data_IF_836203482062
#
_entry.id   IF_836203482062
#
_cell.length_a   1.000
_cell.length_b   1.000
_cell.length_c   1.000
_cell.angle_alpha   90.00
_cell.angle_beta   90.00
_cell.angle_gamma   90.00
#
_symmetry.space_group_name_H-M   'P 1'
#
loop_
_entity.id
_entity.type
_entity.pdbx_description
1 polymer ?
#
# COMPACT_ATOMS: atom_id res chain seq x y z
N UNK A 1 6.04 -2.69 -20.82
CA UNK A 1 5.86 -1.48 -19.39
C UNK A 1 7.00 -1.78 -18.20
N UNK A 2 7.11 -0.77 -17.54
CA UNK A 2 7.75 -0.69 -16.23
C UNK A 2 7.54 -0.29 -15.03
N UNK A 3 7.50 -0.77 -14.10
CA UNK A 3 6.78 0.07 -12.66
C UNK A 3 7.58 0.17 -11.56
N UNK A 4 8.23 1.53 -11.80
CA UNK A 4 9.15 1.95 -10.67
C UNK A 4 8.27 1.94 -8.99
N UNK A 5 8.84 1.38 -8.20
CA UNK A 5 8.05 1.48 -7.00
C UNK A 5 8.78 1.35 -5.38
N UNK A 6 8.40 1.59 -4.50
CA UNK A 6 8.63 1.14 -3.42
C UNK A 6 8.00 -0.38 -2.90
N UNK A 7 8.13 -1.12 -2.35
CA UNK A 7 7.47 -2.58 -1.64
C UNK A 7 6.76 -2.32 -0.28
N UNK A 8 7.20 -1.08 0.20
CA UNK A 8 6.13 -0.91 1.57
C UNK A 8 5.12 -0.01 1.28
N UNK A 9 5.15 0.85 -0.12
CA UNK A 9 4.82 1.82 -0.03
C UNK A 9 3.53 1.41 -0.45
N UNK A 10 2.01 1.89 0.35
CA UNK A 10 0.51 1.37 -0.13
C UNK A 10 -0.11 2.04 -1.20
N UNK A 11 0.49 3.33 -1.78
CA UNK A 11 0.07 4.17 -3.02
C UNK A 11 0.94 2.79 -4.59
N UNK A 12 2.04 2.25 -4.34
CA UNK A 12 2.42 1.49 -5.25
C UNK A 12 1.92 0.34 -4.90
N UNK A 13 1.06 -0.16 -3.70
CA UNK A 13 0.20 -1.32 -3.86
C UNK A 13 -1.20 -1.33 -5.52
N UNK A 14 -1.56 -0.06 -5.06
CA UNK A 14 -2.31 0.12 -5.74
C UNK A 14 -2.31 -0.38 -7.38
N UNK A 15 -1.25 -0.52 -7.97
CA UNK A 15 -0.62 -0.34 -9.44
C UNK A 15 -0.28 -1.48 -9.61
N UNK A 16 0.33 -2.41 -8.57
CA UNK A 16 1.00 -3.72 -8.55
C UNK A 16 -0.49 -4.60 -8.76
N UNK A 17 -1.43 -4.01 -7.64
CA UNK A 17 -2.85 -4.95 -7.67
C UNK A 17 -3.55 -4.74 -9.68
N UNK A 18 -3.79 -3.86 -10.08
CA UNK A 18 -3.79 -3.92 -11.34
C UNK A 18 -3.12 -4.96 -12.28
N UNK A 19 -2.18 -4.89 -12.12
CA UNK A 19 -1.39 -5.83 -13.20
C UNK A 19 -1.64 -6.91 -12.81
N UNK A 20 -1.56 -7.70 -11.64
CA UNK A 20 -1.82 -9.23 -10.60
C UNK A 20 -3.11 -9.36 -11.30
N UNK A 21 -4.21 -8.62 -11.04
CA UNK A 21 -5.37 -8.55 -11.42
C UNK A 21 -5.45 -9.12 -12.74
N UNK A 22 -5.19 -8.56 -13.89
CA UNK A 22 -5.25 -8.31 -15.06
C UNK A 22 -4.24 -9.53 -15.53
N UNK A 23 -3.99 -9.75 -15.17
CA UNK A 23 -2.41 -10.86 -15.70
C UNK A 23 -1.53 -10.21 -16.33
N UNK A 24 -1.27 -9.12 -16.48
CA UNK A 24 -0.44 -8.19 -17.53
C UNK A 24 0.88 -8.53 -16.99
N UNK A 25 1.43 -8.55 -18.38
CA UNK A 25 3.20 -8.41 -17.54
C UNK A 25 3.73 -7.25 -16.90
N UNK A 26 4.35 -6.71 -16.01
CA UNK A 26 5.23 -5.84 -15.91
C UNK A 26 6.51 -5.98 -15.22
N UNK A 27 7.29 -5.53 -15.78
CA UNK A 27 9.27 -5.61 -15.27
C UNK A 27 8.77 -4.59 -14.05
N UNK A 28 9.06 -5.11 -12.37
CA UNK A 28 9.12 -4.13 -11.49
C UNK A 28 10.66 -3.52 -11.24
N UNK A 29 10.84 -2.36 -10.65
CA UNK A 29 11.63 -2.21 -10.87
C UNK A 29 11.87 -1.20 -9.68
N UNK A 30 12.90 -1.48 -8.47
CA UNK A 30 12.22 -1.15 -7.02
C UNK A 30 13.61 0.57 -7.36
N UNK A 31 13.15 1.68 -6.77
CA UNK A 31 13.80 2.74 -6.72
C UNK A 31 13.99 2.93 -5.37
N UNK A 32 15.22 3.11 -5.34
CA UNK A 32 16.19 2.93 -3.69
C UNK A 32 15.52 4.24 -2.86
N UNK A 33 15.13 3.75 -1.33
CA UNK A 33 15.13 5.12 -0.88
C UNK A 33 16.15 6.02 -0.41
N UNK A 34 16.04 7.40 -0.44
CA UNK A 34 16.85 8.33 -0.73
C UNK A 34 17.52 8.84 -2.34
N UNK A 35 16.66 7.82 -2.95
CA UNK A 35 17.03 8.15 -4.52
C UNK A 35 16.18 9.31 -5.11
N UNK A 36 16.61 10.48 -5.06
CA UNK A 36 15.62 11.74 -5.34
C UNK A 36 15.69 12.10 -6.91
N UNK A 37 16.84 11.60 -7.22
CA UNK A 37 17.25 12.09 -8.79
C UNK A 37 16.37 11.10 -9.91
N UNK A 38 16.29 9.87 -9.28
CA UNK A 38 15.62 9.26 -10.37
C UNK A 38 14.16 9.07 -10.91
N UNK A 39 13.55 9.41 -9.57
CA UNK A 39 11.64 9.85 -10.09
C UNK A 39 12.02 11.10 -10.95
N UNK A 40 12.87 12.33 -9.70
CA UNK A 40 12.74 13.58 -10.58
C UNK A 40 12.90 13.75 -12.01
N UNK A 41 13.74 12.99 -12.64
CA UNK A 41 14.14 12.85 -14.06
C UNK A 41 13.09 12.20 -14.57
N UNK A 42 12.37 11.85 -14.42
CA UNK A 42 11.06 10.70 -15.08
C UNK A 42 9.30 11.69 -15.07
N UNK A 43 9.19 12.17 -13.74
CA UNK A 43 8.24 13.16 -13.59
C UNK A 43 8.56 14.51 -13.15
N UNK A 44 9.83 14.75 -12.90
CA UNK A 44 10.06 16.14 -12.10
C UNK A 44 9.86 16.45 -10.97
N UNK A 45 9.60 15.27 -10.34
CA UNK A 45 9.19 15.57 -8.86
C UNK A 45 10.15 13.63 -7.96
N UNK A 46 10.33 13.81 -6.58
CA UNK A 46 10.72 12.42 -5.99
C UNK A 46 8.91 12.08 -5.66
N UNK A 47 8.31 11.14 -6.20
CA UNK A 47 7.24 10.05 -6.19
C UNK A 47 7.14 8.69 -6.57
N UNK A 48 6.48 7.90 -5.65
CA UNK A 48 6.15 6.73 -6.36
C UNK A 48 4.75 6.39 -5.70
N UNK A 49 4.72 5.28 -6.90
CA UNK A 49 4.66 4.65 -8.21
C UNK A 49 4.66 5.94 -9.55
N UNK A 50 5.65 4.99 -10.67
CA UNK A 50 5.55 5.52 -11.51
C UNK A 50 5.33 4.43 -12.48
N UNK A 51 4.65 4.77 -13.42
CA UNK A 51 4.68 3.65 -14.58
C UNK A 51 5.61 4.45 -15.90
N UNK A 52 6.33 3.29 -16.38
CA UNK A 52 6.93 3.58 -17.81
C UNK A 52 6.40 2.66 -19.21
N UNK A 53 5.45 3.40 -19.89
CA UNK A 53 4.70 2.99 -20.71
C UNK A 53 5.45 2.56 -22.01
N UNK A 54 4.53 1.53 -22.50
CA UNK A 54 5.53 1.06 -24.03
C UNK A 54 6.24 2.24 -24.78
N UNK A 55 5.54 3.37 -24.84
CA UNK A 55 6.10 4.67 -25.56
C UNK A 55 6.86 5.18 -24.56
N UNK A 56 7.43 4.96 -23.69
CA UNK A 56 8.62 5.39 -22.80
C UNK A 56 8.03 6.53 -22.51
N UNK A 57 7.07 6.99 -21.95
CA UNK A 57 6.19 8.09 -21.37
C UNK A 57 5.95 7.18 -19.97
N UNK A 58 6.28 8.18 -19.00
CA UNK A 58 6.16 8.09 -17.76
C UNK A 58 4.70 8.71 -17.06
N UNK A 59 4.40 8.19 -16.25
CA UNK A 59 2.88 8.27 -16.09
C UNK A 59 3.36 8.12 -14.07
N UNK A 60 2.79 9.36 -13.59
CA UNK A 60 2.92 9.29 -12.20
C UNK A 60 1.43 8.89 -11.96
N UNK A 61 1.15 8.98 -10.59
CA UNK A 61 -0.28 8.79 -9.67
C UNK A 61 -0.66 7.62 -9.86
N UNK A 62 -1.07 6.58 -8.45
CA UNK A 62 -0.96 5.30 -8.29
C UNK A 62 -2.84 5.41 -8.98
N UNK A 63 -3.90 6.17 -9.09
CA UNK A 63 -5.10 5.93 -9.65
C UNK A 63 -5.32 5.69 -10.96
N UNK A 64 -4.89 6.70 -11.48
CA UNK A 64 -4.35 6.77 -12.67
C UNK A 64 -3.52 6.07 -13.38
N UNK A 65 -2.81 5.27 -13.13
CA UNK A 65 -1.79 4.21 -13.11
C UNK A 65 -2.80 3.05 -13.43
N UNK A 66 -3.97 2.81 -12.11
CA UNK A 66 -5.05 1.52 -12.20
C UNK A 66 -5.91 2.10 -13.21
N UNK A 67 -6.29 3.32 -13.71
CA UNK A 67 -7.38 3.36 -14.98
C UNK A 67 -6.84 3.13 -16.17
N UNK A 68 -5.21 3.30 -16.16
CA UNK A 68 -4.67 3.06 -17.41
C UNK A 68 -5.12 1.67 -18.06
N UNK A 69 -4.12 1.05 -16.97
CA UNK A 69 -3.93 -0.69 -17.02
C UNK A 69 -5.23 -0.97 -16.85
N UNK A 70 -6.00 -0.67 -16.47
CA UNK A 70 -7.75 -1.55 -16.52
C UNK A 70 -8.14 -1.33 -18.00
N UNK A 71 -7.97 -0.14 -18.31
CA UNK A 71 -8.25 0.47 -19.98
C UNK A 71 -7.67 -0.71 -21.34
N UNK A 72 -6.74 -1.16 -20.65
CA UNK A 72 -5.64 -2.64 -21.67
C UNK A 72 -6.83 -3.98 -22.17
N UNK A 73 -7.51 -3.86 -20.67
CA UNK A 73 -7.40 -5.77 -20.70
C UNK A 73 -9.49 -5.67 -20.28
N UNK A 74 -10.25 -5.90 -21.18
CA UNK A 74 -11.49 -6.31 -20.15
C UNK A 74 -11.55 -7.43 -18.93
N UNK A 75 -12.63 -7.19 -18.12
CA UNK A 75 -13.35 -6.79 -18.28
C UNK A 75 -12.99 -5.52 -17.40
N UNK A 76 -13.31 -4.26 -16.92
CA UNK A 76 -12.90 -2.93 -16.18
C UNK A 76 -13.43 -3.25 -15.39
N UNK A 77 -12.30 -2.94 -13.80
CA UNK A 77 -13.17 -3.21 -12.56
C UNK A 77 -12.64 -1.54 -12.00
N UNK A 78 -12.41 -0.76 -12.81
CA UNK A 78 -11.88 0.79 -11.29
C UNK A 78 -12.47 1.82 -12.38
N UNK A 79 -14.00 1.62 -12.81
CA UNK A 79 -14.94 2.80 -12.97
C UNK A 79 -15.97 3.06 -12.13
N UNK A 80 -16.28 1.91 -11.08
CA UNK A 80 -17.44 2.07 -10.47
C UNK A 80 -16.49 3.48 -9.44
N UNK A 81 -17.59 4.21 -8.70
CA UNK A 81 -17.37 4.98 -7.80
C UNK A 81 -17.05 4.36 -6.18
N UNK A 82 -16.04 4.85 -5.50
CA UNK A 82 -15.72 4.33 -4.46
C UNK A 82 -16.81 4.48 -3.53
N UNK A 83 -16.81 3.05 -2.66
CA UNK A 83 -17.89 3.11 -1.43
C UNK A 83 -17.51 3.91 -0.48
N UNK A 84 -18.53 4.73 -0.17
CA UNK A 84 -18.52 5.84 0.90
C UNK A 84 -18.38 5.19 2.20
N UNK A 85 -18.37 4.62 2.79
CA UNK A 85 -18.94 4.23 3.86
C UNK A 85 -17.57 3.19 4.17
N UNK A 86 -16.46 2.97 2.80
CA UNK A 86 -15.20 1.85 3.54
C UNK A 86 -14.37 3.61 3.12
N UNK A 87 -14.60 4.38 2.62
CA UNK A 87 -13.73 5.72 2.16
C UNK A 87 -13.64 6.19 3.41
N UNK A 88 -14.66 6.32 4.05
CA UNK A 88 -14.98 6.69 5.81
C UNK A 88 -13.88 5.96 6.46
N UNK A 89 -14.24 4.77 6.36
CA UNK A 89 -13.17 4.29 7.67
C UNK A 89 -11.71 4.20 7.04
N UNK A 90 -11.57 4.13 6.22
CA UNK A 90 -9.81 4.03 5.73
C UNK A 90 -9.66 5.62 6.01
N UNK A 91 -10.57 6.46 5.78
CA UNK A 91 -10.05 8.17 6.44
C UNK A 91 -9.86 7.90 7.67
N UNK A 92 -10.77 7.39 8.76
CA UNK A 92 -10.99 7.11 9.90
C UNK A 92 -9.72 6.12 10.72
N UNK A 93 -8.99 5.25 9.60
CA UNK A 93 -7.71 4.55 10.48
C UNK A 93 -6.45 5.07 10.07
N UNK A 94 -6.66 5.72 8.92
CA UNK A 94 -5.12 6.15 8.40
C UNK A 94 -4.77 6.81 9.56
N UNK A 95 -4.43 8.05 10.38
CA UNK A 95 -3.90 8.44 11.07
C UNK A 95 -3.25 7.23 12.38
N UNK A 96 -3.87 6.70 12.87
CA UNK A 96 -3.22 5.92 13.81
C UNK A 96 -2.85 4.51 13.06
N UNK A 97 -2.96 3.83 11.76
CA UNK A 97 -2.32 3.14 11.11
C UNK A 97 -1.36 3.29 10.70
N UNK A 98 -0.99 4.68 10.32
CA UNK A 98 0.41 5.22 9.55
C UNK A 98 1.31 5.27 10.64
N UNK A 99 0.86 5.83 11.87
CA UNK A 99 1.94 6.00 13.34
C UNK A 99 1.93 4.59 14.03
N UNK A 100 1.34 3.21 13.74
CA UNK A 100 1.74 1.61 13.77
C UNK A 100 2.50 0.97 12.77
N UNK A 101 2.82 1.42 11.12
CA UNK A 101 3.58 0.44 10.30
C UNK A 101 4.31 1.40 10.11
N UNK A 102 4.52 2.90 10.06
CA UNK A 102 5.64 3.50 9.44
C UNK A 102 7.18 3.18 10.23
N UNK A 103 6.82 3.30 11.67
CA UNK A 103 8.36 3.19 12.82
C UNK A 103 8.51 1.31 12.48
N UNK A 104 7.55 0.45 11.54
CA UNK A 104 8.00 -1.19 11.50
C UNK A 104 8.42 -1.15 10.44
N UNK A 105 8.31 -0.37 9.50
CA UNK A 105 8.52 -0.42 7.77
C UNK A 105 10.48 0.08 8.03
N UNK A 106 10.71 0.88 8.42
CA UNK A 106 12.68 0.86 9.07
C UNK A 106 12.99 -0.43 9.36
N UNK A 107 11.98 -1.43 10.09
CA UNK A 107 12.62 -2.49 10.18
C UNK A 107 12.59 -3.85 9.39
N UNK A 108 11.62 -3.60 8.21
CA UNK A 108 10.88 -4.72 7.04
C UNK A 108 12.18 -5.07 6.23
N UNK A 109 11.98 -5.88 5.87
CA UNK A 109 12.63 -6.26 4.73
C UNK A 109 11.99 -6.04 3.29
N UNK A 110 12.63 -4.95 2.56
CA UNK A 110 12.33 -4.15 1.39
C UNK A 110 13.17 -3.74 0.82
N UNK A 111 13.69 -4.36 -0.40
CA UNK A 111 14.14 -3.91 -1.18
C UNK A 111 15.00 -2.64 -1.39
N UNK A 112 13.74 -1.57 -1.48
CA UNK A 112 14.05 -0.11 -1.29
C UNK A 112 15.16 0.41 -0.37
N UNK A 113 15.02 -0.64 1.31
CA UNK A 113 15.88 -0.13 1.75
C UNK A 113 16.76 -1.35 2.54
N UNK A 114 17.15 -1.83 1.25
CA UNK A 114 18.68 -3.04 1.78
C UNK A 114 19.64 -2.47 2.19
N UNK A 115 20.13 -1.15 1.71
CA UNK A 115 21.32 -0.57 2.27
C UNK A 115 20.70 0.42 3.14
N UNK A 116 22.16 0.47 4.52
CA UNK A 116 22.04 1.27 5.96
C UNK A 116 21.83 2.78 5.57
N UNK A 117 22.48 3.03 4.41
CA UNK A 117 22.31 4.74 3.78
C UNK A 117 20.72 4.73 3.28
N UNK A 118 20.21 4.13 2.34
CA UNK A 118 18.66 3.85 2.09
C UNK A 118 17.57 3.66 3.42
N UNK A 119 17.87 2.55 4.60
CA UNK A 119 17.17 3.00 5.75
C UNK A 119 17.34 4.03 6.80
N UNK A 120 18.44 4.41 6.64
CA UNK A 120 18.53 6.05 7.32
C UNK A 120 17.31 7.20 6.67
N UNK A 121 18.25 6.99 5.37
CA UNK A 121 17.15 8.08 4.32
C UNK A 121 15.64 8.56 4.66
N UNK A 122 14.97 6.76 4.65
CA UNK A 122 13.99 6.61 5.01
C UNK A 122 13.22 7.49 6.56
N UNK A 123 13.53 6.29 7.46
CA UNK A 123 14.19 7.21 8.85
C UNK A 123 13.80 8.43 9.04
N UNK A 124 14.73 9.22 8.82
CA UNK A 124 14.52 10.55 8.40
C UNK A 124 13.88 11.49 7.87
N UNK A 125 13.21 10.83 6.74
CA UNK A 125 11.70 11.52 6.18
C UNK A 125 11.03 11.03 6.93
N UNK A 126 10.49 10.16 7.46
CA UNK A 126 9.41 9.50 8.16
C UNK A 126 9.12 10.45 9.49
N UNK A 127 10.27 10.75 10.19
CA UNK A 127 11.03 10.90 11.54
C UNK A 127 10.37 12.93 11.33
N UNK A 128 10.44 13.22 10.03
CA UNK A 128 10.22 14.68 9.34
C UNK A 128 8.46 15.04 9.41
N UNK A 129 7.65 13.81 9.19
CA UNK A 129 6.17 13.86 8.65
C UNK A 129 5.69 13.22 10.08
N UNK A 130 6.48 12.42 11.08
CA UNK A 130 5.51 11.64 12.43
C UNK A 130 6.14 12.17 13.00
N UNK A 131 6.91 12.64 13.75
CA UNK A 131 8.13 12.50 15.11
C UNK A 131 8.49 11.07 15.19
N UNK A 132 9.25 11.34 16.13
CA UNK A 132 10.01 10.65 16.88
C UNK A 132 9.51 9.34 16.60
N UNK A 133 9.87 8.41 16.12
CA UNK A 133 9.31 6.90 15.91
C UNK A 133 9.82 6.16 16.97
N UNK A 134 10.69 6.06 18.04
CA UNK A 134 10.53 5.57 19.23
C UNK A 134 9.55 5.67 20.14
N UNK A 135 9.13 6.20 20.24
CA UNK A 135 7.86 7.16 21.40
C UNK A 135 6.35 6.35 20.56
N UNK A 136 7.11 6.83 19.08
CA UNK A 136 5.45 6.17 18.16
C UNK A 136 5.22 4.29 18.62
N UNK A 137 6.71 4.14 18.92
CA UNK A 137 6.54 2.26 19.01
C UNK A 137 5.91 2.16 20.44
N UNK A 138 6.44 3.21 21.61
CA UNK A 138 5.87 3.26 22.73
C UNK A 138 4.47 3.36 23.16
N UNK A 139 4.07 4.08 21.72
CA UNK A 139 2.32 4.14 21.93
C UNK A 139 1.71 2.76 21.49
N UNK A 140 2.51 2.00 20.91
CA UNK A 140 2.13 0.58 19.96
C UNK A 140 0.68 -0.26 20.82
N UNK A 141 0.35 -0.24 22.31
CA UNK A 141 -0.61 -0.76 23.12
C UNK A 141 -1.71 0.55 22.87
N UNK A 142 -1.51 1.41 23.06
CA UNK A 142 -2.67 2.43 22.94
C UNK A 142 -3.32 2.48 21.10
N UNK A 143 -2.09 2.58 20.10
CA UNK A 143 -2.90 2.67 18.60
C UNK A 143 -3.22 1.29 17.95
N UNK A 144 -2.62 0.43 19.03
CA UNK A 144 -3.64 -1.23 18.40
C UNK A 144 -5.05 -1.19 19.00
N UNK A 145 -5.44 -0.85 20.33
CA UNK A 145 -6.37 -0.33 21.17
C UNK A 145 -7.53 0.42 19.52
N UNK A 146 -7.31 1.52 19.34
CA UNK A 146 -7.66 2.42 18.30
C UNK A 146 -7.64 1.62 17.01
N UNK A 147 -7.02 0.96 16.70
CA UNK A 147 -7.05 0.23 15.05
C UNK A 147 -8.31 -0.82 15.29
N UNK A 148 -7.72 -1.57 16.49
CA UNK A 148 -8.16 -2.73 16.31
C UNK A 148 -9.90 -2.80 16.69
N UNK A 149 -10.35 -1.61 17.06
CA UNK A 149 -12.00 -1.40 17.44
C UNK A 149 -12.34 -0.86 16.01
N UNK A 150 -11.46 -0.25 15.08
CA UNK A 150 -11.74 0.26 13.68
C UNK A 150 -11.27 -1.40 12.83
N UNK A 151 -10.92 -1.87 13.13
CA UNK A 151 -10.85 -3.55 12.43
C UNK A 151 -12.00 -4.32 12.88
N UNK A 152 -13.01 -4.19 14.08
CA UNK A 152 -13.86 -5.04 14.32
C UNK A 152 -14.89 -4.30 13.20
N UNK A 153 -15.16 -2.92 13.72
CA UNK A 153 -16.05 -2.26 12.57
C UNK A 153 -16.26 -2.14 11.27
N UNK A 154 -14.83 -2.61 10.70
CA UNK A 154 -14.46 -2.69 9.28
C UNK A 154 -15.67 -4.22 8.73
N UNK A 155 -15.77 -4.99 9.76
CA UNK A 155 -16.31 -6.63 8.92
C UNK A 155 -17.47 -6.56 8.48
N UNK A 156 -18.26 -5.84 8.63
CA UNK A 156 -19.93 -5.71 7.94
C UNK A 156 -19.42 -4.81 6.70
N UNK A 157 -18.63 -4.15 6.46
CA UNK A 157 -18.22 -3.67 5.50
C UNK A 157 -17.27 -4.37 4.41
N UNK A 158 -17.06 -5.31 4.44
CA UNK A 158 -16.00 -6.61 3.64
C UNK A 158 -16.85 -7.58 4.13
N UNK A 159 -17.63 -7.88 4.26
CA UNK A 159 -18.80 -9.26 4.25
C UNK A 159 -19.34 -8.76 3.01
N UNK A 160 -19.41 -10.57 1.66
CA UNK A 160 -19.75 -10.21 1.00
C UNK A 160 -19.45 -9.48 -0.45
N UNK A 161 -17.94 -9.01 -0.23
CA UNK A 161 -16.99 -8.51 -0.99
C UNK A 161 -16.50 -9.85 -1.78
N UNK A 162 -16.71 -10.07 -2.92
CA UNK A 162 -16.31 -10.88 -3.52
C UNK A 162 -15.34 -11.14 -4.94
N UNK A 163 -15.65 -9.61 -5.47
CA UNK A 163 -14.95 -9.29 -6.81
C UNK A 163 -13.83 -8.14 -6.43
N UNK A 164 -12.71 -7.98 -6.86
CA UNK A 164 -12.08 -6.16 -6.75
C UNK A 164 -12.51 -5.43 -7.49
N UNK A 165 -13.05 -4.33 -7.07
CA UNK A 165 -13.35 -3.33 -7.77
C UNK A 165 -12.50 -1.96 -7.19
N UNK A 166 -12.77 -0.40 -7.72
CA UNK A 166 -12.23 0.97 -7.30
C UNK A 166 -12.00 0.93 -6.22
N UNK A 167 -12.65 0.37 -4.85
CA UNK A 167 -12.85 0.24 -3.32
C UNK A 167 -11.99 -0.40 -2.73
N UNK A 168 -10.93 -1.29 -3.57
CA UNK A 168 -10.44 -2.32 -2.99
C UNK A 168 -9.16 -1.56 -3.63
N UNK A 169 -8.76 -0.85 -4.27
CA UNK A 169 -7.40 -0.48 -4.42
C UNK A 169 -6.94 0.78 -3.22
N UNK A 170 -8.39 1.36 -2.77
CA UNK A 170 -7.80 1.89 -1.52
C UNK A 170 -8.16 1.44 -0.19
N UNK A 171 -8.82 0.23 -0.11
CA UNK A 171 -8.82 -0.66 1.31
C UNK A 171 -7.69 -1.28 1.53
N UNK A 172 -7.57 -2.61 0.27
CA UNK A 172 -6.47 -3.17 0.53
C UNK A 172 -4.68 -2.76 0.70
N UNK A 173 -4.58 -1.97 -0.08
CA UNK A 173 -3.40 -1.45 0.51
C UNK A 173 -2.74 -1.41 2.08
N UNK A 174 -4.19 -0.85 2.69
CA UNK A 174 -4.17 -0.03 3.83
C UNK A 174 -4.05 -1.12 4.71
N UNK A 175 -4.97 -2.06 4.54
CA UNK A 175 -4.69 -3.41 5.43
C UNK A 175 -3.57 -4.54 5.45
N UNK A 176 -3.18 -4.22 3.99
CA UNK A 176 -1.76 -4.82 3.76
C UNK A 176 -0.72 -4.52 4.98
N UNK A 177 -0.69 -3.31 4.53
CA UNK A 177 0.14 -2.39 5.57
C UNK A 177 0.02 -2.98 7.00
N UNK A 178 -1.03 -2.65 7.64
CA UNK A 178 -1.54 -3.72 8.51
C UNK A 178 -0.89 -5.08 9.44
N UNK A 179 -1.01 -5.76 8.24
CA UNK A 179 -0.23 -7.66 8.33
C UNK A 179 1.02 -7.20 9.07
N UNK A 180 1.94 -6.49 8.76
CA UNK A 180 2.82 -6.06 9.42
C UNK A 180 3.32 -5.96 11.09
N UNK A 181 1.98 -5.23 11.62
CA UNK A 181 1.56 -4.90 13.12
C UNK A 181 1.57 -6.67 13.67
N UNK A 182 2.27 -7.24 14.62
CA UNK A 182 1.28 -7.95 15.51
C UNK A 182 1.07 -7.64 16.68
N UNK A 183 -0.16 -8.15 16.93
CA UNK A 183 -1.68 -7.50 17.27
C UNK A 183 -2.39 -7.11 16.66
N UNK A 184 -2.36 -7.02 15.29
CA UNK A 184 -3.25 -5.81 14.61
C UNK A 184 -4.83 -7.47 14.32
N UNK A 185 -5.77 -7.50 14.86
CA UNK A 185 -6.63 -8.29 15.21
C UNK A 185 -7.57 -8.38 14.12
N UNK A 186 -7.23 -8.79 13.01
CA UNK A 186 -8.17 -9.04 11.72
C UNK A 186 -9.28 -9.54 12.43
N UNK A 187 -10.33 -9.74 12.11
CA UNK A 187 -11.56 -10.56 12.54
C UNK A 187 -11.87 -11.33 10.93
N UNK A 188 -12.86 -12.46 11.26
CA UNK A 188 -13.02 -13.38 10.07
C UNK A 188 -13.14 -12.88 8.62
N UNK A 189 -14.10 -11.79 8.28
CA UNK A 189 -14.05 -11.26 7.11
C UNK A 189 -13.18 -10.64 6.35
N UNK A 190 -11.92 -9.65 7.38
CA UNK A 190 -11.17 -9.44 7.23
C UNK A 190 -10.01 -9.85 6.74
N UNK A 191 -9.84 -11.15 7.39
CA UNK A 191 -8.95 -12.15 7.18
C UNK A 191 -8.90 -13.04 5.88
N UNK A 192 -10.77 -13.39 5.39
CA UNK A 192 -10.99 -13.43 4.00
C UNK A 192 -11.11 -12.40 2.78
N UNK A 193 -11.19 -11.31 3.21
CA UNK A 193 -11.25 -10.36 2.18
C UNK A 193 -9.03 -10.26 2.16
N UNK A 194 -8.67 -10.32 2.88
CA UNK A 194 -7.14 -9.84 2.61
C UNK A 194 -6.58 -11.11 1.96
N UNK A 195 -6.97 -12.58 2.24
CA UNK A 195 -6.43 -13.68 1.66
C UNK A 195 -7.09 -13.59 0.09
N UNK A 196 -7.96 -13.53 -0.27
CA UNK A 196 -8.98 -13.32 -1.64
C UNK A 196 -8.20 -12.54 -2.28
N UNK A 197 -8.41 -11.84 -2.23
CA UNK A 197 -7.57 -9.85 -2.71
C UNK A 197 -5.86 -10.42 -2.93
N UNK A 198 -5.38 -10.98 -2.36
CA UNK A 198 -4.12 -10.92 -2.15
C UNK A 198 -3.77 -12.12 -3.55
N UNK A 199 -4.70 -13.09 -3.34
CA UNK A 199 -4.45 -14.17 -4.04
C UNK A 199 -4.85 -13.46 -5.37
N UNK A 200 -5.64 -12.80 -5.70
CA UNK A 200 -6.46 -12.22 -6.91
C UNK A 200 -5.25 -11.38 -7.81
N UNK A 201 -4.60 -10.18 -6.71
CA UNK A 201 -3.98 -9.15 -7.47
C UNK A 201 -2.59 -10.02 -7.01
N UNK A 202 -2.01 -11.06 -6.81
CA UNK A 202 -0.99 -11.62 -6.76
C UNK A 202 0.00 -10.86 -6.14
N UNK A 203 -0.51 -9.92 -5.18
CA UNK A 203 -0.07 -9.16 -3.66
C UNK A 203 0.71 -9.62 -2.77
N UNK A 204 1.60 -9.90 -2.34
CA UNK A 204 1.62 -10.16 -0.95
C UNK A 204 1.59 -9.82 0.14
N UNK A 205 1.04 -10.71 1.41
CA UNK A 205 1.02 -9.94 2.56
C UNK A 205 2.28 -9.40 3.50
N UNK A 206 2.30 -8.50 4.29
CA UNK A 206 3.50 -8.54 5.29
C UNK A 206 3.47 -9.09 6.36
N UNK A 207 2.54 -10.60 6.57
CA UNK A 207 2.44 -11.01 7.92
C UNK A 207 3.57 -11.75 8.49
N UNK A 208 4.18 -12.49 7.26
CA UNK A 208 5.82 -13.48 7.61
C UNK A 208 7.18 -12.65 8.29
N UNK A 209 6.56 -11.25 8.19
CA UNK A 209 7.86 -9.99 9.03
C UNK A 209 7.00 -9.37 10.11
N UNK A 210 6.07 -9.72 10.29
CA UNK A 210 5.06 -8.63 11.48
C UNK A 210 5.89 -8.69 12.78
N UNK A 211 6.14 -7.27 13.39
CA UNK A 211 6.84 -6.89 14.21
C UNK A 211 5.72 -6.74 15.54
#
# INVERSE_FOLDING_TARGET
MKLHIYEHCPFCVRALMIFGLKKLPVEVSVIMEGDAETPTRMVGRKVVPILEKEDGTYMPESMDIVRYVDGLAAPRVADAPIDDAVKQWCESVSGPLFNLVIPRFTEGDFAEMATPEARRAYTAREEKAFGDLDALRARTPALLEQVNAKLAALEPLVAGRHAVDTTDFILFPLLRSLTIVKGAAFGPQAQAYLARVSAQTQVALLSDQAK
#
